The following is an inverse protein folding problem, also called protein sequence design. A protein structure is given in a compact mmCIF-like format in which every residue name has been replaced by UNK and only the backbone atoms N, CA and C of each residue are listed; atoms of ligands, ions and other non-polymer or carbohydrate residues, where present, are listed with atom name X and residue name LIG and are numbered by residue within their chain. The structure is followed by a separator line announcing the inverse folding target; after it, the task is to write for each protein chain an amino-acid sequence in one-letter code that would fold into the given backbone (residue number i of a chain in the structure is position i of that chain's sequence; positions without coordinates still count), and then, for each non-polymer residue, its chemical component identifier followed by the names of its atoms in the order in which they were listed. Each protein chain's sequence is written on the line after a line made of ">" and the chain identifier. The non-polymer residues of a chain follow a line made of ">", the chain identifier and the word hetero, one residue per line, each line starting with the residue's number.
data_IF_234867297901
#
_entry.id   IF_234867297901
#
_cell.length_a   1.000
_cell.length_b   1.000
_cell.length_c   1.000
_cell.angle_alpha   90.00
_cell.angle_beta   90.00
_cell.angle_gamma   90.00
#
_symmetry.space_group_name_H-M   'P 1'
#
loop_
_entity.id
_entity.type
_entity.pdbx_description
1 polymer ?
#
# COMPACT_ATOMS: atom_id res chain seq x y z
N UNK A 1 1.62 7.12 22.17
CA UNK A 1 2.59 7.91 20.95
C UNK A 1 3.83 6.53 20.90
N UNK A 2 3.24 6.76 19.22
CA UNK A 2 4.47 5.61 18.20
C UNK A 2 5.70 6.61 18.41
N UNK A 3 7.28 6.72 18.35
CA UNK A 3 8.32 6.88 18.50
C UNK A 3 8.53 7.35 16.73
N UNK A 4 9.19 8.11 16.27
CA UNK A 4 9.81 8.48 14.55
C UNK A 4 10.65 7.32 15.04
N UNK A 5 10.78 6.46 13.84
CA UNK A 5 11.61 5.71 13.19
C UNK A 5 11.29 4.05 13.69
N UNK A 6 10.07 4.10 14.52
CA UNK A 6 9.11 3.01 15.03
C UNK A 6 9.07 1.81 13.63
N UNK A 7 9.21 0.52 13.60
CA UNK A 7 8.31 -0.08 12.31
C UNK A 7 7.17 -0.34 13.02
N UNK A 8 6.28 0.05 12.14
CA UNK A 8 4.61 0.09 12.31
C UNK A 8 4.67 -1.39 11.52
N UNK A 9 4.68 -1.40 9.90
CA UNK A 9 4.54 -2.49 9.81
C UNK A 9 5.84 -3.39 8.24
N UNK A 10 5.78 -4.33 8.68
CA UNK A 10 7.05 -5.17 8.25
C UNK A 10 6.84 -5.99 6.64
N UNK A 11 7.52 -6.05 5.63
CA UNK A 11 7.38 -6.54 4.44
C UNK A 11 8.22 -7.42 4.87
N UNK A 12 7.06 -8.95 4.65
CA UNK A 12 7.59 -10.49 4.68
C UNK A 12 6.43 -11.48 4.08
N UNK A 13 6.90 -12.83 4.25
CA UNK A 13 5.85 -13.68 3.73
C UNK A 13 4.64 -14.09 4.26
N UNK A 14 4.39 -13.02 6.21
CA UNK A 14 3.35 -13.52 6.62
C UNK A 14 2.44 -11.97 6.79
N UNK A 15 2.85 -10.75 6.08
CA UNK A 15 2.18 -9.70 6.41
C UNK A 15 1.61 -9.39 4.66
N UNK A 16 2.22 -9.96 3.51
CA UNK A 16 1.53 -9.71 1.82
C UNK A 16 1.41 -10.34 1.57
N UNK A 17 0.84 -10.71 0.28
CA UNK A 17 0.44 -12.00 -0.60
C UNK A 17 1.10 -10.92 -1.60
N UNK A 18 2.19 -11.24 -2.71
CA UNK A 18 2.34 -11.13 -3.87
C UNK A 18 1.90 -11.28 -5.24
N UNK A 19 1.19 -10.93 -6.27
CA UNK A 19 0.99 -11.37 -7.41
C UNK A 19 1.52 -11.27 -9.01
N UNK A 20 1.53 -12.15 -8.64
CA UNK A 20 1.60 -12.35 -10.70
C UNK A 20 0.54 -12.20 -11.54
N UNK A 21 0.19 -11.16 -12.44
CA UNK A 21 -1.36 -11.42 -13.30
C UNK A 21 -2.23 -12.46 -12.98
N UNK A 22 -1.67 -14.09 -13.85
CA UNK A 22 -1.98 -14.86 -14.06
C UNK A 22 -2.72 -15.26 -12.60
N UNK A 23 -2.13 -15.29 -11.58
CA UNK A 23 -2.05 -15.25 -10.20
C UNK A 23 -3.68 -14.69 -10.11
N UNK A 24 -3.41 -13.38 -10.07
CA UNK A 24 -4.68 -12.28 -9.44
C UNK A 24 -5.64 -12.64 -10.27
N UNK A 25 -5.79 -12.93 -11.67
CA UNK A 25 -6.58 -13.25 -12.36
C UNK A 25 -7.03 -14.11 -12.33
N UNK A 26 -6.96 -15.78 -11.79
CA UNK A 26 -7.29 -16.94 -11.39
C UNK A 26 -8.12 -16.37 -9.89
N UNK A 27 -7.79 -15.49 -8.76
CA UNK A 27 -8.69 -15.32 -8.01
C UNK A 27 -9.82 -14.72 -7.80
N UNK A 28 -9.37 -13.14 -8.96
CA UNK A 28 -10.62 -12.58 -9.18
C UNK A 28 -12.12 -13.80 -9.87
N UNK A 29 -11.95 -14.64 -10.87
CA UNK A 29 -12.42 -15.49 -11.24
C UNK A 29 -13.62 -16.39 -10.16
N UNK A 30 -13.13 -16.53 -8.74
CA UNK A 30 -13.42 -17.41 -7.94
C UNK A 30 -14.17 -15.84 -7.04
N UNK A 31 -14.30 -14.78 -7.23
CA UNK A 31 -14.97 -13.81 -6.44
C UNK A 31 -16.36 -13.41 -7.25
N UNK A 32 -17.02 -12.72 -6.59
CA UNK A 32 -18.29 -12.25 -7.08
C UNK A 32 -17.81 -10.57 -7.25
N UNK A 33 -18.38 -9.81 -8.82
CA UNK A 33 -18.23 -8.42 -9.10
C UNK A 33 -17.74 -7.45 -8.18
N UNK A 34 -18.53 -7.42 -7.12
CA UNK A 34 -18.45 -6.53 -5.76
C UNK A 34 -17.03 -6.98 -4.62
N UNK A 35 -16.36 -7.95 -4.39
CA UNK A 35 -15.28 -8.81 -3.84
C UNK A 35 -14.29 -8.26 -4.65
N UNK A 36 -14.32 -8.63 -6.49
CA UNK A 36 -13.08 -8.52 -6.94
C UNK A 36 -13.00 -6.87 -7.29
N UNK A 37 -14.08 -5.98 -7.55
CA UNK A 37 -13.73 -4.42 -7.27
C UNK A 37 -12.89 -4.03 -5.64
N UNK A 38 -13.87 -4.11 -4.42
CA UNK A 38 -13.07 -4.18 -3.39
C UNK A 38 -11.69 -4.93 -3.21
N UNK A 39 -11.58 -6.28 -3.83
CA UNK A 39 -10.10 -6.62 -3.39
C UNK A 39 -9.11 -5.32 -4.67
N UNK A 40 -9.45 -4.74 -5.31
CA UNK A 40 -8.83 -4.35 -6.73
C UNK A 40 -8.22 -3.06 -6.10
N UNK A 41 -9.25 -2.20 -5.33
CA UNK A 41 -9.17 -1.21 -4.68
C UNK A 41 -7.97 -0.94 -3.54
N UNK A 42 -8.07 -2.17 -2.81
CA UNK A 42 -7.09 -2.41 -1.78
C UNK A 42 -5.67 -3.06 -2.02
N UNK A 43 -5.28 -3.29 -3.10
CA UNK A 43 -4.11 -3.71 -3.64
C UNK A 43 -3.10 -2.75 -3.79
N UNK A 44 -1.67 -3.16 -3.66
CA UNK A 44 -0.65 -1.91 -2.87
C UNK A 44 0.26 -2.07 -4.33
N UNK A 45 0.97 -1.20 -4.98
CA UNK A 45 1.97 -1.55 -5.73
C UNK A 45 3.34 -0.85 -5.50
N UNK A 46 4.44 -1.60 -5.50
CA UNK A 46 5.93 -1.75 -5.05
C UNK A 46 6.34 -1.71 -5.38
N UNK A 47 7.86 -1.45 -6.21
CA UNK A 47 8.97 -2.00 -6.55
C UNK A 47 8.74 -2.75 -7.94
N UNK A 48 7.56 -2.36 -8.53
CA UNK A 48 7.05 -2.98 -9.95
C UNK A 48 6.38 -4.19 -9.77
N UNK A 49 5.98 -4.63 -8.41
CA UNK A 49 4.92 -5.79 -7.80
C UNK A 49 3.91 -5.22 -7.70
N UNK A 50 2.86 -6.40 -7.18
CA UNK A 50 1.42 -5.85 -7.09
C UNK A 50 1.12 -6.71 -5.30
N UNK A 51 0.23 -6.21 -4.50
CA UNK A 51 0.61 -6.60 -3.04
C UNK A 51 -0.41 -6.44 -2.15
N UNK A 52 -1.31 -7.85 -1.87
CA UNK A 52 -2.40 -7.70 -0.67
C UNK A 52 -1.46 -7.92 0.38
N UNK A 53 -1.79 -6.79 1.12
CA UNK A 53 -1.39 -6.51 2.38
C UNK A 53 -2.37 -7.25 3.35
N UNK A 54 -1.59 -8.31 4.47
CA UNK A 54 -2.48 -9.08 5.26
C UNK A 54 -2.05 -8.52 6.49
N UNK A 55 -3.36 -8.41 7.17
CA UNK A 55 -3.98 -7.89 8.95
C UNK A 55 -4.24 -6.28 8.58
N UNK A 56 -3.90 -5.03 9.59
CA UNK A 56 -4.32 -4.47 9.80
C UNK A 56 -3.80 -3.12 9.30
N UNK A 57 -2.71 -3.22 7.96
CA UNK A 57 -2.18 -2.29 7.63
C UNK A 57 -2.83 -2.15 6.35
N UNK A 58 -3.55 -2.91 5.79
CA UNK A 58 -4.43 -2.86 4.67
C UNK A 58 -5.66 -1.84 4.32
N UNK A 59 -5.53 -0.94 6.54
CA UNK A 59 -6.78 -0.18 6.51
C UNK A 59 -6.03 1.28 6.29
N UNK A 60 -4.64 1.61 5.99
CA UNK A 60 -3.83 3.19 6.47
C UNK A 60 -4.38 3.59 4.58
N UNK A 61 -4.99 5.15 5.34
CA UNK A 61 -5.53 5.69 4.06
C UNK A 61 -4.64 6.46 3.62
N UNK A 62 -4.94 6.99 2.06
CA UNK A 62 -4.18 8.02 1.71
C UNK A 62 -3.48 9.76 2.03
N UNK A 63 -2.90 10.04 2.47
CA UNK A 63 -2.83 11.60 2.62
C UNK A 63 -0.97 11.91 2.18
N UNK A 64 -0.62 12.61 1.05
CA UNK A 64 0.80 13.44 0.69
C UNK A 64 1.20 14.48 1.60
N UNK A 65 0.38 15.03 2.19
CA UNK A 65 0.31 16.34 3.12
C UNK A 65 0.65 15.67 4.92
N UNK A 66 0.17 14.62 4.98
CA UNK A 66 0.08 14.41 6.11
C UNK A 66 0.26 12.58 6.33
N UNK A 67 0.96 12.43 5.67
CA UNK A 67 1.71 11.25 5.72
C UNK A 67 2.38 10.77 7.37
N UNK A 68 2.30 9.91 8.13
CA UNK A 68 3.15 9.58 8.89
C UNK A 68 3.37 8.56 8.70
N UNK A 69 3.26 7.19 8.12
CA UNK A 69 4.50 6.24 7.55
C UNK A 69 4.17 6.32 6.58
N UNK A 70 5.72 5.26 6.21
CA UNK A 70 6.83 5.44 4.91
C UNK A 70 7.98 4.59 5.00
N UNK A 71 9.11 4.07 4.00
CA UNK A 71 10.47 4.41 4.69
C UNK A 71 10.49 4.58 5.45
N UNK A 72 11.97 4.18 6.12
CA UNK A 72 12.49 4.56 7.29
C UNK A 72 13.08 6.09 7.31
N UNK A 73 12.71 6.61 8.20
CA UNK A 73 12.98 8.70 7.99
C UNK A 73 14.04 8.89 7.93
N UNK A 74 15.01 7.93 7.95
CA UNK A 74 16.95 8.12 8.48
C UNK A 74 17.20 7.42 7.01
N UNK A 75 16.76 6.71 6.03
CA UNK A 75 17.04 6.27 5.02
C UNK A 75 17.24 4.91 5.20
N UNK A 76 17.70 3.73 3.86
CA UNK A 76 17.50 2.35 4.27
C UNK A 76 19.24 1.61 4.34
N UNK A 77 19.39 0.84 5.24
CA UNK A 77 20.46 0.41 5.17
C UNK A 77 21.39 0.85 6.66
N UNK A 78 22.24 0.17 6.28
CA UNK A 78 23.37 -0.20 7.97
C UNK A 78 22.47 -0.27 9.17
N UNK A 79 21.75 -0.82 9.62
CA UNK A 79 20.42 -1.10 10.61
C UNK A 79 19.17 -0.27 10.72
N UNK A 80 18.87 0.70 9.65
CA UNK A 80 18.19 1.50 9.70
C UNK A 80 16.78 1.02 9.21
N UNK A 81 16.27 1.33 7.91
CA UNK A 81 15.02 0.77 6.95
C UNK A 81 15.49 -0.58 5.97
N UNK A 82 14.63 -1.34 5.93
CA UNK A 82 14.82 -2.54 4.83
C UNK A 82 14.93 -1.78 3.13
N UNK A 83 13.84 -0.52 3.10
CA UNK A 83 13.24 -0.07 1.94
C UNK A 83 11.78 -0.50 1.16
N UNK A 84 11.57 -1.63 2.06
CA UNK A 84 9.99 -2.21 1.94
C UNK A 84 9.33 -1.92 2.75
N UNK A 85 9.66 -1.87 4.34
CA UNK A 85 8.64 -1.95 5.26
C UNK A 85 8.33 -0.90 5.60
N UNK A 86 7.06 -0.50 6.04
CA UNK A 86 6.64 0.94 6.75
C UNK A 86 7.30 1.07 8.44
N UNK A 87 7.86 2.30 8.49
CA UNK A 87 8.02 3.13 9.91
C UNK A 87 7.32 4.19 10.32
N UNK A 88 7.56 4.77 11.59
CA UNK A 88 6.74 6.26 11.92
C UNK A 88 7.78 7.11 11.26
N UNK A 89 7.34 8.61 10.44
CA UNK A 89 8.37 9.16 9.85
C UNK A 89 8.74 10.40 11.00
N UNK A 90 7.46 10.73 11.78
CA UNK A 90 7.78 11.21 12.96
C UNK A 90 6.71 10.60 14.26
N UNK A 91 6.87 11.40 15.41
CA UNK A 91 6.33 10.76 16.39
C UNK A 91 4.67 10.74 15.83
N UNK A 92 3.82 9.81 16.35
CA UNK A 92 2.60 9.56 16.24
C UNK A 92 1.65 9.39 17.50
N UNK A 93 0.99 11.00 17.65
CA UNK A 93 -0.05 10.95 18.85
C UNK A 93 -0.97 9.98 19.13
N UNK A 94 -1.26 9.11 20.52
CA UNK A 94 -2.56 8.60 20.37
C UNK A 94 -3.13 8.96 19.52
N UNK A 95 -5.00 8.05 19.30
CA UNK A 95 -5.48 8.57 18.24
C UNK A 95 -5.16 8.98 16.95
N UNK A 96 -4.11 9.31 16.34
CA UNK A 96 -3.70 9.75 14.59
C UNK A 96 -4.16 8.61 14.36
N UNK A 97 -4.37 8.73 13.37
CA UNK A 97 -4.62 8.15 12.07
C UNK A 97 -3.19 7.96 11.54
N UNK A 98 -3.08 6.27 10.60
CA UNK A 98 -1.85 6.15 10.01
C UNK A 98 -2.51 6.01 8.53
N UNK A 99 -1.64 7.24 7.92
CA UNK A 99 -1.83 7.50 6.92
C UNK A 99 -0.05 7.64 5.88
N UNK A 100 -0.55 7.22 4.86
CA UNK A 100 0.52 6.71 3.37
C UNK A 100 0.21 7.35 2.47
N UNK A 101 1.80 7.68 2.11
CA UNK A 101 1.46 8.49 0.47
C UNK A 101 1.31 7.60 -0.98
N UNK A 102 0.20 7.35 -0.99
CA UNK A 102 -0.11 6.22 -2.42
C UNK A 102 0.30 7.07 -3.69
N UNK A 103 0.73 8.36 -3.89
CA UNK A 103 1.32 8.93 -5.26
C UNK A 103 2.91 8.04 -5.41
N UNK A 104 3.64 7.85 -3.91
CA UNK A 104 4.82 7.20 -4.40
C UNK A 104 4.74 5.85 -4.97
N UNK A 105 3.52 4.92 -4.62
CA UNK A 105 3.47 4.02 -5.30
C UNK A 105 3.74 3.64 -6.93
N UNK A 106 4.09 2.84 -7.07
CA UNK A 106 4.97 1.97 -8.38
C UNK A 106 3.55 2.20 -8.93
N UNK A 107 3.21 2.66 -10.43
CA UNK A 107 2.55 1.93 -11.60
C UNK A 107 2.82 0.46 -12.32
N UNK A 108 2.09 -0.02 -12.05
CA UNK A 108 2.04 -1.65 -12.74
C UNK A 108 1.05 -1.54 -14.01
N UNK A 109 1.87 -1.24 -15.18
CA UNK A 109 0.47 -1.32 -16.09
C UNK A 109 -0.53 -2.48 -16.32
N UNK A 110 0.12 -3.81 -15.79
CA UNK A 110 -0.76 -4.80 -16.17
C UNK A 110 -2.29 -4.79 -15.20
N UNK A 111 -1.64 -4.02 -14.02
CA UNK A 111 -2.45 -3.74 -13.21
C UNK A 111 -3.62 -2.86 -13.44
N UNK A 112 -3.09 -1.76 -13.54
CA UNK A 112 -4.08 -0.46 -14.19
C UNK A 112 -5.13 -1.11 -15.14
N UNK A 113 -4.65 -1.56 -15.79
CA UNK A 113 -5.32 -2.40 -17.21
C UNK A 113 -6.38 -3.41 -16.54
N UNK A 114 -6.13 -4.09 -15.33
CA UNK A 114 -7.25 -5.23 -15.29
C UNK A 114 -7.75 -4.00 -13.82
N UNK A 115 -7.55 -2.92 -13.21
CA UNK A 115 -8.30 -2.16 -12.65
C UNK A 115 -9.67 -1.35 -13.74
N UNK A 116 -8.80 -1.18 -14.29
CA UNK A 116 -9.79 -0.64 -15.76
C UNK A 116 -11.27 -1.52 -16.40
N UNK A 117 -10.45 -2.52 -16.81
CA UNK A 117 -11.42 -4.34 -16.89
C UNK A 117 -12.69 -3.83 -15.83
N UNK A 118 -12.32 -4.13 -14.52
CA UNK A 118 -13.31 -4.66 -13.37
C UNK A 118 -13.91 -3.13 -13.02
N UNK A 119 -13.68 -1.91 -13.19
CA UNK A 119 -14.49 -0.32 -12.98
C UNK A 119 -13.52 -0.01 -11.57
N UNK A 120 -12.25 -0.49 -11.63
CA UNK A 120 -12.39 0.03 -9.75
C UNK A 120 -10.73 0.82 -10.18
N UNK A 121 -10.61 1.69 -9.15
CA UNK A 121 -9.59 2.21 -8.97
C UNK A 121 -8.27 1.75 -7.98
N UNK A 122 -7.56 1.89 -8.58
CA UNK A 122 -6.07 1.44 -8.18
C UNK A 122 -5.70 2.55 -6.96
N UNK A 123 -5.15 1.95 -5.66
CA UNK A 123 -4.73 2.82 -4.62
C UNK A 123 -3.89 4.11 -5.28
N UNK A 124 -2.99 3.60 -6.76
CA UNK A 124 -2.02 4.84 -6.77
C UNK A 124 -2.43 5.59 -8.08
N UNK A 125 -3.69 5.02 -8.33
CA UNK A 125 -4.64 5.97 -8.86
C UNK A 125 -5.36 7.25 -8.38
N UNK A 126 -5.90 6.49 -7.05
CA UNK A 126 -6.57 7.43 -5.91
C UNK A 126 -5.21 8.58 -5.61
N UNK A 127 -4.48 8.11 -5.84
CA UNK A 127 -2.94 8.73 -4.78
C UNK A 127 -2.95 9.83 -5.47
N UNK A 128 -2.73 9.79 -6.86
CA UNK A 128 -2.62 11.03 -8.03
C UNK A 128 -3.66 12.04 -7.94
N UNK A 129 -4.98 11.35 -7.58
CA UNK A 129 -6.12 12.25 -7.96
C UNK A 129 -6.21 12.97 -6.77
N UNK A 130 -6.10 12.63 -5.78
CA UNK A 130 -5.96 13.51 -4.60
C UNK A 130 -4.89 13.99 -3.74
N UNK A 131 -3.75 14.47 -4.44
CA UNK A 131 -2.34 15.26 -4.36
C UNK A 131 -2.17 16.48 -3.62
N UNK A 132 -3.69 17.06 -3.57
CA UNK A 132 -3.87 18.63 -2.62
C UNK A 132 -4.98 18.05 -1.93
N UNK A 133 -5.10 17.09 -1.16
CA UNK A 133 -6.21 16.76 -0.34
C UNK A 133 -5.70 16.76 1.68
#
# INVERSE_FOLDING_TARGET
>A
RIARGTLLWKADETSQIIYTEAKLRAKLVALTPTEAIDLLEHLYCWGGEVLEIVGDAKYWNHSRMKQNTGNHPDGNGEGRGDGVSSYALRDIEPDEELLDDYAAYSIVPWFEALCVEYGAKSCTSIGREYVMA
#
